data_IF_280056318922
#
_entry.id   IF_280056318922
#
_cell.length_a   1.000
_cell.length_b   1.000
_cell.length_c   1.000
_cell.angle_alpha   90.00
_cell.angle_beta   90.00
_cell.angle_gamma   90.00
#
_symmetry.space_group_name_H-M   'P 1'
#
loop_
_entity.id
_entity.type
_entity.pdbx_description
1 polymer ?
#
# COMPACT_ATOMS: atom_id res chain seq x y z
N UNK A 1 -3.25 24.55 22.30
CA UNK A 1 -3.07 23.35 21.96
C UNK A 1 -1.48 22.90 21.86
N UNK A 2 -0.36 22.20 22.54
CA UNK A 2 0.94 21.61 22.19
C UNK A 2 1.22 21.30 21.07
N UNK A 3 1.70 21.99 20.45
CA UNK A 3 2.65 21.35 18.97
C UNK A 3 3.31 19.94 19.37
N UNK A 4 2.66 18.81 19.79
CA UNK A 4 4.01 18.07 19.71
C UNK A 4 4.81 17.71 18.48
N UNK A 5 5.92 18.24 19.20
CA UNK A 5 7.41 18.11 18.58
C UNK A 5 7.80 16.45 18.55
N UNK A 6 6.94 15.93 17.30
CA UNK A 6 7.03 14.41 17.27
C UNK A 6 8.30 14.54 16.99
N UNK A 7 9.44 13.66 17.16
CA UNK A 7 10.85 13.41 17.01
C UNK A 7 10.85 12.33 15.96
N UNK A 8 10.45 12.98 14.77
CA UNK A 8 10.71 12.20 13.64
C UNK A 8 11.94 11.53 13.63
N UNK A 9 12.35 10.34 13.65
CA UNK A 9 13.39 9.37 13.54
C UNK A 9 13.43 9.27 11.83
N UNK A 10 14.83 9.06 11.48
CA UNK A 10 15.10 9.02 10.36
C UNK A 10 14.60 8.03 9.75
N UNK A 11 13.94 7.78 8.12
CA UNK A 11 13.51 7.18 7.78
C UNK A 11 14.58 6.20 7.60
N UNK A 12 15.81 6.35 7.39
CA UNK A 12 16.85 4.77 7.02
C UNK A 12 16.77 4.42 8.31
N UNK A 13 17.06 4.73 9.30
CA UNK A 13 16.79 3.98 10.86
C UNK A 13 15.64 3.12 11.15
N UNK A 14 14.61 3.85 10.69
CA UNK A 14 13.65 2.79 10.38
C UNK A 14 13.30 1.56 9.40
N UNK A 15 14.09 2.27 8.46
CA UNK A 15 14.01 0.71 7.31
C UNK A 15 15.26 -0.02 8.00
N UNK A 16 16.14 0.16 8.50
CA UNK A 16 17.05 -0.23 8.77
C UNK A 16 16.83 -1.34 9.84
N UNK A 17 16.06 -1.25 10.74
CA UNK A 17 15.47 -1.50 11.85
C UNK A 17 14.14 -2.76 11.38
N UNK A 18 13.57 -2.13 10.49
CA UNK A 18 12.21 -2.58 10.46
C UNK A 18 12.80 -4.43 9.11
N UNK A 19 13.93 -4.22 8.03
CA UNK A 19 14.54 -4.96 7.48
C UNK A 19 15.33 -6.14 8.40
N UNK A 20 15.83 -5.38 9.37
CA UNK A 20 16.65 -6.26 10.46
C UNK A 20 15.36 -7.24 11.50
N UNK A 21 14.52 -6.82 11.44
CA UNK A 21 13.75 -7.61 12.46
C UNK A 21 12.65 -8.39 11.32
N UNK A 22 12.40 -8.03 10.17
CA UNK A 22 11.64 -9.38 8.99
C UNK A 22 12.90 -10.22 8.60
N UNK A 23 14.39 -10.33 8.53
CA UNK A 23 15.20 -11.02 8.25
C UNK A 23 15.74 -11.93 9.59
N UNK A 24 15.08 -11.34 10.41
CA UNK A 24 15.72 -12.57 11.97
C UNK A 24 13.85 -13.15 11.72
N UNK A 25 12.77 -12.75 11.90
CA UNK A 25 11.63 -13.52 11.92
C UNK A 25 11.67 -14.40 10.83
N UNK A 26 12.20 -14.36 9.78
CA UNK A 26 12.46 -15.13 8.24
C UNK A 26 13.32 -16.05 8.86
N UNK A 27 14.75 -15.52 9.25
CA UNK A 27 15.40 -17.02 9.76
C UNK A 27 15.17 -17.84 11.37
N UNK A 28 14.08 -17.18 11.52
CA UNK A 28 13.39 -17.85 12.81
C UNK A 28 12.22 -18.95 12.46
N UNK A 29 12.03 -19.48 10.81
CA UNK A 29 11.11 -19.90 10.50
C UNK A 29 9.80 -19.58 10.45
N UNK A 30 9.44 -18.33 10.85
CA UNK A 30 7.98 -17.47 10.85
C UNK A 30 7.63 -16.98 9.64
N UNK A 31 8.82 -17.20 8.95
CA UNK A 31 8.58 -16.40 7.44
C UNK A 31 7.59 -17.44 6.51
N UNK A 32 7.56 -18.80 6.99
CA UNK A 32 6.58 -19.52 5.81
C UNK A 32 5.24 -19.51 6.33
N UNK A 33 4.59 -19.97 5.10
CA UNK A 33 2.95 -20.19 5.48
C UNK A 33 1.92 -19.06 5.83
N UNK A 34 2.44 -17.45 5.14
CA UNK A 34 2.08 -15.70 5.59
C UNK A 34 2.28 -15.51 6.94
N UNK A 35 2.86 -16.44 7.43
CA UNK A 35 3.53 -15.41 9.22
C UNK A 35 3.93 -14.07 8.90
N UNK A 36 4.29 -13.21 8.13
CA UNK A 36 4.94 -11.96 8.01
C UNK A 36 3.70 -11.35 7.72
N UNK A 37 2.33 -11.92 7.25
CA UNK A 37 1.18 -11.13 7.03
C UNK A 37 0.45 -11.18 8.41
N UNK A 38 0.60 -12.17 9.10
CA UNK A 38 0.02 -12.21 10.20
C UNK A 38 0.97 -11.19 11.57
N UNK A 39 2.20 -11.42 11.21
CA UNK A 39 2.85 -10.54 12.32
C UNK A 39 2.36 -8.83 11.97
N UNK A 40 1.98 -8.70 10.37
CA UNK A 40 1.57 -7.22 10.22
C UNK A 40 0.55 -7.02 10.81
N UNK A 41 -0.83 -8.06 10.76
CA UNK A 41 -2.37 -8.08 10.53
C UNK A 41 -1.89 -7.54 12.17
N UNK A 42 -1.24 -8.46 13.14
CA UNK A 42 -1.29 -7.75 14.91
C UNK A 42 -1.18 -6.68 15.23
N UNK A 43 0.88 -6.28 14.25
CA UNK A 43 1.18 -4.61 14.71
C UNK A 43 0.08 -3.77 14.00
N UNK A 44 -0.74 -4.06 13.07
CA UNK A 44 -1.77 -3.28 12.11
C UNK A 44 -2.96 -2.79 13.41
N UNK A 45 -2.74 -3.76 14.14
CA UNK A 45 -4.50 -3.88 15.20
C UNK A 45 -3.81 -3.02 16.16
N UNK A 46 -3.03 -2.82 16.24
CA UNK A 46 -2.40 -2.27 17.21
C UNK A 46 -2.03 -0.39 16.85
N UNK A 47 -2.14 -0.38 15.85
CA UNK A 47 -1.99 0.81 15.11
C UNK A 47 -2.99 1.94 14.63
N UNK A 48 -3.99 0.97 14.42
CA UNK A 48 -5.45 1.62 13.95
C UNK A 48 -5.74 2.43 14.90
N UNK A 49 -6.15 2.34 16.36
CA UNK A 49 -6.99 3.19 16.98
C UNK A 49 -6.04 4.52 17.36
N UNK A 50 -4.54 4.97 16.94
CA UNK A 50 -3.89 5.86 16.79
C UNK A 50 -3.82 6.46 15.66
N UNK A 51 -4.18 5.79 14.20
CA UNK A 51 -3.92 5.60 12.64
C UNK A 51 -5.93 6.56 13.09
N UNK A 52 -7.11 6.00 13.30
CA UNK A 52 -8.13 6.50 13.44
C UNK A 52 -8.49 8.19 14.35
N UNK A 53 -7.88 7.68 15.35
CA UNK A 53 -7.75 9.16 15.93
C UNK A 53 -7.14 10.22 15.09
N UNK A 54 -6.60 10.28 14.24
CA UNK A 54 -5.60 11.15 13.52
C UNK A 54 -6.79 11.53 12.21
N UNK A 55 -6.36 10.13 11.29
CA UNK A 55 -6.95 10.03 9.98
C UNK A 55 -9.00 10.79 9.74
N UNK A 56 -9.41 10.08 11.22
CA UNK A 56 -10.45 9.95 11.28
C UNK A 56 -11.25 9.21 9.62
N UNK A 57 -10.94 8.22 9.27
CA UNK A 57 -11.26 7.67 7.88
C UNK A 57 -13.33 7.51 8.04
N UNK A 58 -14.17 7.21 6.66
CA UNK A 58 -15.16 7.70 6.76
C UNK A 58 -15.22 6.29 6.78
N UNK A 59 -16.33 5.54 6.89
CA UNK A 59 -16.92 3.94 7.29
C UNK A 59 -18.15 4.03 6.58
N UNK A 60 -18.71 2.62 5.48
CA UNK A 60 -17.32 1.81 5.37
C UNK A 60 -16.83 2.26 4.17
N UNK A 61 -15.39 2.46 4.10
CA UNK A 61 -14.41 2.24 2.40
C UNK A 61 -14.83 1.16 1.22
N UNK A 62 -15.25 1.42 0.14
CA UNK A 62 -14.85 0.85 -0.52
C UNK A 62 -13.12 0.60 -1.56
N UNK A 63 -13.01 -0.44 -1.97
CA UNK A 63 -11.70 -0.35 -2.67
C UNK A 63 -11.14 0.79 -2.93
N UNK A 64 -11.91 1.53 -3.84
CA UNK A 64 -11.30 2.77 -4.50
C UNK A 64 -10.85 3.76 -3.07
N UNK A 65 -11.68 4.13 -2.44
CA UNK A 65 -11.52 4.29 -0.76
C UNK A 65 -10.23 4.55 -0.69
N UNK A 66 -10.19 2.99 0.33
CA UNK A 66 -9.10 2.61 0.73
C UNK A 66 -8.08 2.76 0.16
N UNK A 67 -7.87 2.49 -1.50
CA UNK A 67 -6.57 2.29 -1.83
C UNK A 67 -5.57 3.98 -1.93
N UNK A 68 -6.83 4.95 -1.90
CA UNK A 68 -6.79 6.23 -2.04
C UNK A 68 -5.78 7.02 -0.63
N UNK A 69 -6.88 6.18 0.47
CA UNK A 69 -6.54 6.88 1.72
C UNK A 69 -4.62 6.07 2.27
N UNK A 70 -4.98 5.02 1.83
CA UNK A 70 -3.44 4.48 1.47
C UNK A 70 -2.33 4.94 1.17
N UNK A 71 -2.99 5.69 0.17
CA UNK A 71 -1.93 6.35 -0.78
C UNK A 71 -1.19 7.53 -0.03
N UNK A 72 -2.54 8.55 0.24
CA UNK A 72 -2.43 9.78 0.76
C UNK A 72 -2.56 9.80 1.97
N UNK A 73 -3.24 9.21 3.03
CA UNK A 73 -2.95 9.44 4.59
C UNK A 73 -2.05 8.29 5.35
N UNK A 74 -2.09 6.95 4.84
CA UNK A 74 -1.62 6.10 5.54
C UNK A 74 -0.13 6.27 5.40
N UNK A 75 0.34 6.16 4.20
CA UNK A 75 1.70 6.12 4.10
C UNK A 75 2.64 7.12 4.17
N UNK A 76 1.80 8.28 3.87
CA UNK A 76 1.98 9.92 4.21
C UNK A 76 2.47 10.02 5.88
N UNK A 77 1.73 9.21 6.48
CA UNK A 77 1.97 9.18 7.91
C UNK A 77 3.13 8.34 8.46
N UNK A 78 3.06 7.19 8.29
CA UNK A 78 4.17 6.13 8.90
C UNK A 78 4.92 6.10 8.07
N UNK A 79 5.31 5.94 6.94
CA UNK A 79 6.61 6.28 5.96
C UNK A 79 7.00 7.71 5.42
N UNK A 80 6.57 8.45 5.96
CA UNK A 80 6.51 9.48 4.78
C UNK A 80 6.54 9.39 3.54
N UNK A 81 6.30 8.49 2.85
CA UNK A 81 5.97 8.40 1.44
C UNK A 81 4.75 8.09 1.02
N UNK A 82 4.74 8.87 -0.29
CA UNK A 82 3.42 8.53 -1.37
C UNK A 82 3.47 7.57 -2.59
N UNK A 83 2.70 6.58 -2.26
CA UNK A 83 3.28 5.75 -3.54
C UNK A 83 1.89 6.49 -3.96
N UNK A 84 1.84 6.08 -5.86
CA UNK A 84 0.87 6.06 -6.67
C UNK A 84 -0.59 5.15 -6.34
N UNK A 85 -1.70 5.38 -6.97
CA UNK A 85 -2.40 4.15 -7.02
C UNK A 85 -3.14 4.41 -8.08
N UNK A 86 -3.75 3.36 -8.66
CA UNK A 86 -5.13 3.11 -9.34
C UNK A 86 -6.02 2.20 -9.33
N UNK A 87 -6.64 2.21 -9.31
CA UNK A 87 -7.56 0.96 -9.36
C UNK A 87 -7.74 0.13 -8.57
N UNK A 88 -7.10 -0.01 -7.42
CA UNK A 88 -6.37 -0.99 -6.23
C UNK A 88 -5.48 -1.58 -6.34
N UNK A 89 -4.65 -0.92 -7.29
CA UNK A 89 -2.74 -1.12 -7.65
C UNK A 89 -2.24 -0.05 -6.67
N UNK A 90 -1.60 0.13 -5.70
CA UNK A 90 -0.69 1.01 -4.59
C UNK A 90 1.03 0.71 -6.02
N UNK A 91 0.89 1.48 -6.38
CA UNK A 91 2.40 1.12 -6.94
C UNK A 91 4.00 1.99 -5.68
N UNK A 92 4.49 1.04 -5.69
CA UNK A 92 5.65 1.79 -4.68
C UNK A 92 6.82 2.48 -5.25
N UNK A 93 7.38 2.03 -6.39
CA UNK A 93 8.05 2.80 -6.96
C UNK A 93 9.56 2.52 -6.46
N UNK A 94 10.27 3.65 -6.36
CA UNK A 94 11.66 3.56 -5.39
C UNK A 94 11.26 3.73 -4.03
N UNK A 95 10.54 2.67 -2.83
CA UNK A 95 9.77 2.80 -1.44
C UNK A 95 11.23 2.74 -0.72
N UNK A 96 11.51 3.55 -0.32
CA UNK A 96 12.62 3.80 0.61
C UNK A 96 13.21 2.62 1.57
N UNK A 97 12.44 2.29 2.22
CA UNK A 97 11.92 0.58 2.90
C UNK A 97 12.59 -0.25 3.00
N UNK A 98 12.71 -0.55 1.52
CA UNK A 98 12.66 -1.66 0.85
C UNK A 98 14.42 -1.84 0.62
N UNK A 99 15.35 -0.31 0.29
CA UNK A 99 16.21 -0.28 -0.26
C UNK A 99 17.42 -1.11 0.30
N UNK A 100 17.11 -1.49 1.96
CA UNK A 100 18.34 -1.93 2.65
C UNK A 100 17.98 -3.44 2.77
N UNK A 101 17.03 -4.19 1.81
CA UNK A 101 17.09 -5.70 2.04
C UNK A 101 16.85 -6.28 1.00
N UNK A 102 17.09 -7.83 0.59
CA UNK A 102 16.95 -8.51 -0.52
C UNK A 102 15.47 -9.56 -0.57
N UNK A 103 15.19 -9.01 0.99
CA UNK A 103 13.26 -9.92 0.93
C UNK A 103 12.63 -8.86 0.91
N UNK A 104 12.40 -8.08 -0.20
CA UNK A 104 11.28 -7.03 -0.88
C UNK A 104 9.66 -7.60 -0.61
N UNK A 105 9.64 -8.83 -1.07
CA UNK A 105 8.55 -9.12 -0.74
C UNK A 105 8.07 -9.82 0.85
N UNK A 106 8.83 -10.14 1.69
CA UNK A 106 8.40 -10.62 3.28
C UNK A 106 8.02 -9.34 3.50
N UNK A 107 8.90 -8.26 3.36
CA UNK A 107 8.95 -7.07 4.17
C UNK A 107 7.21 -6.47 3.43
N UNK A 108 7.02 -6.71 2.20
CA UNK A 108 5.87 -6.46 1.94
C UNK A 108 4.75 -7.10 2.08
N UNK A 109 4.67 -8.10 2.46
CA UNK A 109 3.46 -9.00 3.15
C UNK A 109 3.39 -8.89 4.69
N UNK A 110 3.89 -8.15 5.07
CA UNK A 110 3.87 -7.73 6.43
C UNK A 110 3.80 -6.37 6.57
N UNK A 111 3.88 -5.05 5.19
CA UNK A 111 2.88 -4.31 5.33
C UNK A 111 1.39 -4.25 5.13
N UNK A 112 1.32 -5.41 4.18
CA UNK A 112 0.08 -6.00 3.83
C UNK A 112 -1.01 -5.78 4.86
N UNK A 113 -0.58 -7.23 5.97
CA UNK A 113 -0.87 -7.11 6.93
C UNK A 113 -1.29 -6.16 8.03
N UNK A 114 -0.29 -5.17 7.89
CA UNK A 114 -0.17 -3.89 8.53
C UNK A 114 -1.69 -3.71 7.81
N UNK A 115 -1.77 -2.83 6.82
CA UNK A 115 -2.99 -2.27 6.35
C UNK A 115 -4.12 -3.47 6.41
N UNK A 116 -4.40 -4.44 6.54
CA UNK A 116 -5.64 -5.46 6.55
C UNK A 116 -6.03 -5.11 8.26
N UNK A 117 -5.02 -5.43 9.47
CA UNK A 117 -5.13 -4.70 10.60
C UNK A 117 -5.43 -3.65 11.08
N UNK A 118 -5.37 -2.32 10.55
CA UNK A 118 -5.73 -0.98 10.08
C UNK A 118 -6.99 -1.15 9.42
N UNK A 119 -7.22 -1.46 8.36
CA UNK A 119 -8.42 -1.10 7.75
C UNK A 119 -9.50 -2.04 7.71
N UNK A 120 -9.30 -3.06 8.25
CA UNK A 120 -10.44 -4.16 8.18
C UNK A 120 -10.80 -3.71 9.41
N UNK A 121 -11.33 -2.68 9.80
CA UNK A 121 -12.53 -2.01 10.91
C UNK A 121 -13.08 -1.10 9.93
N UNK A 122 -12.88 -0.57 9.21
CA UNK A 122 -13.15 0.24 8.03
C UNK A 122 -13.66 0.12 6.66
N UNK A 123 -12.77 -0.47 6.65
CA UNK A 123 -13.36 -1.26 5.02
C UNK A 123 -14.84 -2.19 4.63
N UNK A 124 -15.26 -1.80 3.77
CA UNK A 124 -16.47 -2.95 3.53
C UNK A 124 -15.58 -4.52 3.90
N UNK A 125 -17.03 -5.44 4.03
CA UNK A 125 -16.08 -6.93 3.82
C UNK A 125 -15.93 -7.13 2.82
N UNK A 126 -14.94 -8.41 2.49
CA UNK A 126 -13.78 -9.02 1.59
C UNK A 126 -12.76 -7.50 1.01
N UNK A 127 -12.75 -6.71 1.54
CA UNK A 127 -11.79 -5.89 1.27
C UNK A 127 -9.92 -6.86 1.69
N UNK A 128 -9.12 -6.78 0.72
CA UNK A 128 -7.73 -7.75 1.09
C UNK A 128 -6.82 -6.89 0.99
N UNK A 129 -5.54 -7.17 1.60
CA UNK A 129 -4.23 -6.86 0.64
C UNK A 129 -3.45 -7.79 0.41
N UNK A 130 -2.99 -7.70 -0.70
CA UNK A 130 -1.57 -8.73 -1.48
C UNK A 130 -0.79 -7.90 -1.83
N UNK A 131 1.02 -8.82 -1.51
CA UNK A 131 2.13 -8.09 -1.76
C UNK A 131 2.28 -8.84 -3.66
N UNK A 132 1.72 -8.22 -4.57
CA UNK A 132 2.78 -8.63 -6.08
C UNK A 132 4.11 -7.80 -6.39
N UNK A 133 4.12 -8.39 -7.45
CA UNK A 133 4.76 -7.50 -8.81
C UNK A 133 4.26 -7.39 -10.08
N UNK A 134 4.21 -5.89 -10.28
CA UNK A 134 3.19 -5.38 -11.62
C UNK A 134 4.80 -4.80 -12.49
N UNK A 135 4.85 -5.70 -13.53
CA UNK A 135 5.68 -4.19 -14.63
C UNK A 135 7.32 -4.44 -14.11
N UNK A 136 7.42 -5.41 -12.72
CA UNK A 136 9.18 -5.63 -12.66
C UNK A 136 9.06 -4.39 -11.08
N UNK A 137 7.87 -3.98 -10.99
CA UNK A 137 8.23 -3.09 -9.85
C UNK A 137 6.85 -3.88 -8.59
N UNK A 138 7.23 -3.64 -7.06
CA UNK A 138 6.67 -4.26 -6.58
C UNK A 138 5.85 -3.43 -6.40
N UNK A 139 4.34 -4.15 -5.99
CA UNK A 139 3.22 -3.07 -5.50
C UNK A 139 2.63 -3.82 -4.33
N UNK A 140 1.08 -3.50 -4.01
CA UNK A 140 0.76 -3.47 -2.94
C UNK A 140 -1.26 -3.81 -3.83
N UNK A 141 -1.59 -4.75 -4.00
CA UNK A 141 -3.45 -4.51 -4.84
C UNK A 141 -3.82 -4.73 -3.49
N UNK A 142 -5.11 -3.95 -3.87
CA UNK A 142 -6.35 -3.97 -2.98
C UNK A 142 -7.43 -4.68 -3.92
N UNK A 143 -8.09 -6.09 -2.92
CA UNK A 143 -8.88 -6.57 -3.79
C UNK A 143 -10.49 -6.30 -3.03
N UNK A 144 -11.24 -6.83 -3.28
CA UNK A 144 -12.50 -6.64 -3.25
C UNK A 144 -12.84 -7.86 -3.21
N UNK A 145 -13.46 -8.65 -2.68
CA UNK A 145 -13.93 -10.37 -3.04
C UNK A 145 -15.05 -10.54 -3.59
N UNK A 146 -15.58 -10.06 -4.57
CA UNK A 146 -16.10 -9.64 -5.34
C UNK A 146 -15.46 -9.76 -7.08
N UNK A 147 -14.38 -9.11 -6.98
CA UNK A 147 -13.84 -9.16 -8.36
C UNK A 147 -12.41 -9.77 -8.23
N UNK A 148 -12.09 -11.42 -9.12
CA UNK A 148 -11.08 -11.61 -9.06
C UNK A 148 -9.45 -10.96 -10.17
N UNK A 149 -9.97 -10.22 -11.18
CA UNK A 149 -8.77 -9.51 -12.11
C UNK A 149 -9.16 -8.24 -11.39
N UNK A 150 -7.64 -7.49 -11.06
CA UNK A 150 -7.90 -6.29 -11.38
C UNK A 150 -7.82 -5.90 -12.87
N UNK A 151 -9.01 -4.86 -13.44
CA UNK A 151 -8.31 -4.56 -14.68
C UNK A 151 -6.99 -3.19 -14.70
N UNK A 152 -6.14 -3.43 -15.65
CA UNK A 152 -5.26 -2.87 -15.21
C UNK A 152 -5.17 -1.46 -16.61
N UNK A 153 -5.56 0.15 -16.08
CA UNK A 153 -5.05 0.96 -17.09
C UNK A 153 -3.66 1.57 -16.60
N UNK A 154 -2.92 1.41 -17.42
CA UNK A 154 -1.04 1.56 -17.67
C UNK A 154 -1.31 3.01 -16.76
N UNK A 155 -0.36 2.97 -15.98
CA UNK A 155 0.33 4.24 -15.28
C UNK A 155 0.32 4.99 -16.30
N UNK A 156 0.24 6.16 -17.29
CA UNK A 156 1.12 6.88 -18.08
C UNK A 156 1.77 8.01 -16.92
N UNK A 157 3.15 7.67 -17.28
CA UNK A 157 4.03 8.49 -16.66
C UNK A 157 4.31 9.85 -17.56
N UNK A 158 2.74 10.26 -18.29
CA UNK A 158 2.83 11.83 -18.85
C UNK A 158 3.90 12.90 -18.22
N UNK A 159 5.34 12.92 -18.50
CA UNK A 159 5.91 13.92 -18.51
C UNK A 159 5.32 15.05 -19.33
N UNK A 160 4.33 16.10 -18.42
CA UNK A 160 4.26 17.04 -19.45
C UNK A 160 5.70 18.41 -19.33
N UNK A 161 6.52 17.44 -20.73
CA UNK A 161 6.44 18.61 -21.64
C UNK A 161 5.85 19.22 -22.95
N UNK A 162 4.84 19.79 -22.42
CA UNK A 162 4.46 20.67 -23.77
C UNK A 162 3.75 19.93 -25.71
N UNK A 163 2.94 19.75 -25.46
CA UNK A 163 2.69 20.24 -26.92
C UNK A 163 0.94 19.57 -26.90
N UNK A 164 0.58 20.59 -27.32
CA UNK A 164 -1.38 20.42 -27.36
C UNK A 164 -1.66 19.53 -28.98
N UNK A 165 -1.95 18.70 -28.20
CA UNK A 165 -3.25 18.14 -29.79
C UNK A 165 -4.14 17.25 -29.44
N UNK A 166 -5.17 18.32 -29.81
CA UNK A 166 -7.13 17.63 -29.74
C UNK A 166 -6.85 16.58 -30.48
N UNK A 167 -7.84 15.37 -30.18
CA UNK A 167 -8.48 14.39 -30.57
C UNK A 167 -9.69 14.47 -30.97
N UNK A 168 -10.65 14.38 -31.59
CA UNK A 168 -12.08 13.91 -31.54
C UNK A 168 -12.45 12.20 -31.30
N UNK A 169 -13.49 11.87 -31.03
CA UNK A 169 -13.62 10.63 -30.63
C UNK A 169 -14.43 9.94 -31.83
N UNK A 170 -13.59 8.88 -32.10
CA UNK A 170 -14.07 7.95 -33.62
C UNK A 170 -14.43 6.73 -33.10
N UNK A 171 -15.80 6.54 -32.89
CA UNK A 171 -17.44 5.08 -33.56
C UNK A 171 -16.42 3.87 -32.91
N UNK A 172 -17.57 3.33 -32.01
CA UNK A 172 -17.44 2.07 -31.50
C UNK A 172 -17.85 1.28 -32.90
N UNK A 173 -17.02 -0.08 -33.14
CA UNK A 173 -16.97 -1.34 -34.12
C UNK A 173 -17.42 -2.24 -32.93
N UNK A 174 -19.04 -2.27 -33.26
CA UNK A 174 -19.71 -3.58 -32.91
C UNK A 174 -19.24 -4.85 -33.79
N UNK A 175 -18.80 -5.98 -33.20
CA UNK A 175 -18.37 -7.18 -33.44
C UNK A 175 -19.61 -8.21 -33.14
N UNK A 176 -20.24 -8.79 -33.91
CA UNK A 176 -21.11 -9.61 -33.99
C UNK A 176 -21.32 -11.17 -33.26
#
# INVERSE_FOLDING_TARGET
MSKRSEQQVRHDIFALMYTSFVNKVVKDGAGKDGGMFRIGARIGERMADDFFFTASPRKPMGLLDVSRDVSETFFPHYFSFRPAYSQGIIALGKFPMLQYTRREKECLEMICGILEGVYGYVSKEGISFEASEYNGEYCIIVRDGERKDPVVMRFNEEVDEGQGICFEPRDVVSSK
#
